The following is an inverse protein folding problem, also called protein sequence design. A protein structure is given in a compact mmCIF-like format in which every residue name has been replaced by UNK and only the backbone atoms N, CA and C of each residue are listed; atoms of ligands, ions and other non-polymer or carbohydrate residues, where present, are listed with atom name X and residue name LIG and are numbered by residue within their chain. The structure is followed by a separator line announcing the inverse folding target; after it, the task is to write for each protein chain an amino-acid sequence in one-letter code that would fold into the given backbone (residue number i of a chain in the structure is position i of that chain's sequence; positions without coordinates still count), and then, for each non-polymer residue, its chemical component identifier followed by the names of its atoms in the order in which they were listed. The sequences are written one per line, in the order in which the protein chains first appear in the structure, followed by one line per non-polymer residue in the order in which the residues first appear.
data_IF_014921838862
#
_entry.id   IF_014921838862
#
_cell.length_a   1.000
_cell.length_b   1.000
_cell.length_c   1.000
_cell.angle_alpha   90.00
_cell.angle_beta   90.00
_cell.angle_gamma   90.00
#
_symmetry.space_group_name_H-M   'P 1'
#
loop_
_entity.id
_entity.type
_entity.pdbx_description
1 polymer ?
#
# COMPACT_ATOMS: atom_id res chain seq x y z
N UNK A 1 60.39 8.71 23.41
CA UNK A 1 59.36 10.13 23.07
C UNK A 1 58.18 9.48 22.56
N UNK A 2 57.31 9.21 23.70
CA UNK A 2 55.55 8.72 24.26
C UNK A 2 54.61 10.02 23.31
N UNK A 3 53.54 8.74 22.90
CA UNK A 3 52.30 9.40 22.12
C UNK A 3 51.99 8.47 21.21
N UNK A 4 51.40 7.35 21.91
CA UNK A 4 49.93 7.30 22.80
C UNK A 4 48.52 7.81 22.15
N UNK A 5 47.52 7.52 21.88
CA UNK A 5 45.87 7.55 22.05
C UNK A 5 45.58 8.61 20.73
N UNK A 6 44.76 8.00 20.00
CA UNK A 6 43.30 7.35 20.42
C UNK A 6 42.59 6.23 19.47
N UNK A 7 41.97 5.80 19.61
CA UNK A 7 41.38 4.40 19.08
C UNK A 7 39.72 5.67 19.27
N UNK A 8 39.82 5.37 17.37
CA UNK A 8 37.82 6.19 17.58
C UNK A 8 37.24 4.82 16.99
N UNK A 9 36.64 3.83 17.88
CA UNK A 9 35.15 3.22 17.26
C UNK A 9 34.26 4.29 17.01
N UNK A 10 34.25 4.00 15.04
CA UNK A 10 32.67 4.45 14.58
C UNK A 10 32.09 3.59 14.76
N UNK A 11 30.65 3.60 15.95
CA UNK A 11 29.11 3.18 15.93
C UNK A 11 28.48 2.67 14.73
N UNK A 12 28.70 1.20 14.33
CA UNK A 12 28.06 0.80 13.32
C UNK A 12 26.76 0.40 13.77
N UNK A 13 25.70 1.62 13.81
CA UNK A 13 24.11 1.59 13.79
C UNK A 13 23.47 0.66 13.34
N UNK A 14 23.61 -1.08 13.44
CA UNK A 14 22.88 -2.24 12.79
C UNK A 14 21.50 -1.62 13.75
N UNK A 15 20.61 -1.73 12.45
CA UNK A 15 19.41 -1.51 13.00
C UNK A 15 19.37 -2.85 12.53
N UNK A 16 19.35 -3.83 13.07
CA UNK A 16 18.44 -5.14 12.71
C UNK A 16 17.07 -5.19 13.24
N UNK A 17 16.02 -4.61 12.21
CA UNK A 17 14.94 -5.11 12.13
C UNK A 17 13.93 -6.29 12.02
N UNK A 18 14.55 -7.20 13.13
CA UNK A 18 14.17 -8.67 13.28
C UNK A 18 12.14 -8.55 13.86
N UNK A 19 11.66 -7.89 12.49
CA UNK A 19 10.11 -8.48 12.74
C UNK A 19 10.07 -10.01 13.19
N UNK A 20 10.54 -10.86 13.88
CA UNK A 20 9.30 -12.11 14.08
C UNK A 20 8.34 -12.11 14.49
N UNK A 21 7.40 -12.18 14.24
CA UNK A 21 6.18 -12.00 14.96
C UNK A 21 6.15 -13.56 14.93
N UNK A 22 6.72 -14.30 16.03
CA UNK A 22 6.28 -16.04 16.51
C UNK A 22 4.71 -16.21 16.79
N UNK A 23 3.93 -16.70 16.73
CA UNK A 23 2.61 -17.48 16.26
C UNK A 23 2.47 -18.66 17.44
N UNK A 24 3.93 -18.56 18.26
CA UNK A 24 3.70 -19.89 19.17
C UNK A 24 4.52 -19.89 20.70
N UNK A 25 4.02 -18.53 21.00
CA UNK A 25 4.42 -18.74 22.54
C UNK A 25 3.20 -17.91 23.45
N UNK A 26 2.31 -18.43 24.24
CA UNK A 26 1.63 -17.36 25.15
C UNK A 26 0.50 -16.76 24.67
N UNK A 27 -0.44 -16.78 25.13
CA UNK A 27 -1.52 -16.04 24.88
C UNK A 27 -1.00 -14.17 25.06
N UNK A 28 -0.58 -13.46 24.29
CA UNK A 28 -0.29 -11.84 24.77
C UNK A 28 -1.01 -11.40 25.95
N UNK A 29 0.25 -11.56 26.74
CA UNK A 29 -0.67 -10.86 27.97
C UNK A 29 -1.48 -9.53 28.16
N UNK A 30 -2.80 -9.42 28.41
CA UNK A 30 -4.08 -9.15 28.14
C UNK A 30 -3.60 -7.81 27.94
N UNK A 31 -3.45 -6.51 26.99
CA UNK A 31 -3.35 -5.38 27.32
C UNK A 31 -4.36 -4.79 27.37
N UNK A 32 -3.95 -3.93 29.10
CA UNK A 32 -5.03 -3.48 29.64
C UNK A 32 -5.82 -2.70 28.25
N UNK A 33 -7.01 -2.88 28.00
CA UNK A 33 -7.77 -1.74 27.04
C UNK A 33 -7.17 -0.52 27.09
N UNK A 34 -6.73 0.38 25.87
CA UNK A 34 -5.22 0.99 26.00
C UNK A 34 -6.39 2.77 26.11
N UNK A 35 -7.17 2.79 27.26
CA UNK A 35 -8.42 4.17 27.17
C UNK A 35 -7.90 4.77 28.12
N UNK A 36 -6.70 5.01 28.40
CA UNK A 36 -5.68 5.35 29.64
C UNK A 36 -4.62 6.35 28.95
N UNK A 37 -3.76 5.91 27.50
CA UNK A 37 -2.91 6.77 26.84
C UNK A 37 -3.57 7.39 25.67
N UNK A 38 -4.82 7.38 25.81
CA UNK A 38 -5.51 8.26 24.62
C UNK A 38 -5.71 9.37 25.25
N UNK A 39 -5.09 10.51 25.79
CA UNK A 39 -5.76 11.52 25.92
C UNK A 39 -5.63 12.35 24.44
N UNK A 40 -7.02 12.65 24.20
CA UNK A 40 -7.41 13.07 22.60
C UNK A 40 -6.46 13.94 21.83
N UNK A 41 -6.24 13.67 20.67
CA UNK A 41 -6.98 14.57 19.78
C UNK A 41 -8.27 14.09 19.16
N UNK A 42 -8.46 13.28 19.44
CA UNK A 42 -10.17 12.92 18.98
C UNK A 42 -10.94 13.21 20.68
N UNK A 43 -11.56 14.08 20.64
CA UNK A 43 -12.45 14.41 21.41
C UNK A 43 -13.53 13.29 22.01
N UNK A 44 -14.09 12.88 23.23
CA UNK A 44 -14.51 11.80 23.68
C UNK A 44 -16.47 12.22 23.14
N UNK A 45 -16.33 13.11 22.21
CA UNK A 45 -17.45 13.42 21.18
C UNK A 45 -17.24 12.22 20.09
N UNK A 46 -18.91 10.93 20.65
CA UNK A 46 -18.90 10.24 19.55
C UNK A 46 -19.43 10.48 18.40
N UNK A 47 -18.73 10.38 17.08
CA UNK A 47 -18.88 11.15 15.82
C UNK A 47 -20.12 11.11 15.91
N UNK A 48 -21.31 12.32 15.19
CA UNK A 48 -22.40 12.19 15.10
C UNK A 48 -22.28 11.25 13.84
N UNK A 49 -23.71 9.84 13.40
CA UNK A 49 -23.58 9.43 12.93
C UNK A 49 -23.95 9.88 11.57
N UNK A 50 -22.91 9.26 10.76
CA UNK A 50 -22.90 9.74 9.10
C UNK A 50 -23.83 9.78 8.89
N UNK A 51 -24.44 11.04 7.72
CA UNK A 51 -25.03 11.39 6.95
C UNK A 51 -25.68 10.49 6.06
N UNK A 52 -26.78 9.55 5.52
CA UNK A 52 -26.97 8.88 4.78
C UNK A 52 -26.27 9.32 3.17
N UNK A 53 -25.62 8.29 2.44
CA UNK A 53 -24.92 8.73 1.20
C UNK A 53 -23.53 9.65 1.13
N UNK A 54 -23.27 9.67 2.74
CA UNK A 54 -22.15 9.99 2.85
C UNK A 54 -20.73 9.54 2.74
N UNK A 55 -19.87 9.09 1.54
CA UNK A 55 -18.91 8.10 1.64
C UNK A 55 -17.82 7.93 2.65
N UNK A 56 -17.85 6.72 3.62
CA UNK A 56 -17.26 6.46 4.97
C UNK A 56 -16.11 5.97 4.55
N UNK A 57 -15.42 5.39 3.15
CA UNK A 57 -13.90 5.06 3.28
C UNK A 57 -13.73 5.11 1.27
N UNK A 58 -12.56 5.26 0.98
CA UNK A 58 -12.30 5.05 0.23
C UNK A 58 -11.66 3.72 0.10
N UNK A 59 -12.14 2.79 -0.96
CA UNK A 59 -11.62 1.62 -0.72
C UNK A 59 -12.06 0.51 -1.92
N UNK A 60 -11.83 1.30 -3.10
CA UNK A 60 -11.68 1.10 -4.59
C UNK A 60 -10.54 0.09 -4.84
N UNK A 61 -9.16 0.15 -4.34
CA UNK A 61 -7.66 -0.27 -3.92
C UNK A 61 -7.51 -0.45 -2.78
N UNK A 62 -7.38 -1.90 -2.46
CA UNK A 62 -7.20 -2.31 -0.98
C UNK A 62 -5.70 -2.32 -0.80
N UNK A 63 -5.24 -1.77 0.18
CA UNK A 63 -3.81 -1.76 0.73
C UNK A 63 -3.30 -0.24 0.62
N UNK A 64 -4.08 0.40 -0.43
CA UNK A 64 -3.61 1.68 -0.86
C UNK A 64 -3.61 2.46 0.18
N UNK A 65 -4.72 2.67 1.24
CA UNK A 65 -4.69 4.03 1.94
C UNK A 65 -3.83 3.42 3.35
N UNK A 66 -3.60 1.91 3.54
CA UNK A 66 -3.07 1.22 4.10
C UNK A 66 -1.43 1.78 4.05
N UNK A 67 -1.05 1.12 3.42
CA UNK A 67 0.25 1.43 2.61
C UNK A 67 0.88 2.62 2.32
N UNK A 68 0.26 3.51 1.52
CA UNK A 68 0.67 4.93 1.43
C UNK A 68 -0.04 6.42 2.05
N UNK A 69 -1.07 5.84 2.60
CA UNK A 69 -1.67 7.26 3.79
C UNK A 69 -0.70 7.05 4.93
N UNK A 70 0.18 8.09 5.32
CA UNK A 70 0.61 7.84 7.07
C UNK A 70 1.19 7.13 7.49
N UNK A 71 1.53 5.85 6.53
CA UNK A 71 2.23 4.52 7.25
C UNK A 71 3.60 5.21 8.10
N UNK A 72 3.64 5.90 8.32
CA UNK A 72 5.04 6.27 9.27
C UNK A 72 4.83 7.37 10.55
N UNK A 73 3.59 7.63 10.43
CA UNK A 73 3.00 8.99 11.16
C UNK A 73 2.85 8.10 12.72
N UNK A 74 2.43 8.65 13.40
CA UNK A 74 2.19 8.80 14.85
C UNK A 74 0.33 8.53 14.50
N UNK A 75 -0.19 7.74 15.82
CA UNK A 75 -1.92 7.75 15.32
C UNK A 75 -2.59 8.80 15.01
N UNK A 76 -2.61 9.98 16.06
CA UNK A 76 -2.94 11.38 15.79
C UNK A 76 -2.91 12.05 14.61
N UNK A 77 -2.02 12.02 13.96
CA UNK A 77 -1.77 12.38 12.28
C UNK A 77 -1.76 11.37 11.48
N UNK A 78 -1.97 10.39 11.65
CA UNK A 78 -2.09 8.96 10.48
C UNK A 78 -4.13 9.05 10.44
N UNK A 79 -5.02 9.37 11.64
CA UNK A 79 -5.84 8.75 11.67
C UNK A 79 -6.37 10.67 10.79
N UNK A 80 -5.83 11.66 11.12
CA UNK A 80 -6.40 12.51 10.41
C UNK A 80 -6.04 12.96 9.34
N UNK A 81 -5.06 12.28 8.08
CA UNK A 81 -4.35 11.98 7.10
C UNK A 81 -5.47 11.38 6.82
N UNK A 82 -6.06 10.03 7.04
CA UNK A 82 -6.88 8.80 6.58
C UNK A 82 -8.25 9.29 6.55
N UNK A 83 -8.85 10.35 7.68
CA UNK A 83 -9.85 11.02 7.49
C UNK A 83 -10.06 11.87 6.35
N UNK A 84 -8.81 12.87 6.16
CA UNK A 84 -9.09 13.67 5.02
C UNK A 84 -8.77 12.64 3.41
N UNK A 85 -7.61 12.11 3.64
CA UNK A 85 -8.58 10.74 2.55
C UNK A 85 -9.34 10.39 2.08
N UNK A 86 -10.67 9.87 2.93
CA UNK A 86 -11.33 9.22 2.95
C UNK A 86 -13.13 10.36 2.34
N UNK A 87 -12.87 11.45 3.02
CA UNK A 87 -13.32 12.94 2.80
C UNK A 87 -13.32 13.46 1.55
N UNK A 88 -12.27 12.98 0.93
CA UNK A 88 -12.22 13.27 -0.40
C UNK A 88 -13.39 12.68 -1.34
N UNK A 89 -14.65 13.34 -1.14
CA UNK A 89 -15.58 12.29 -1.88
C UNK A 89 -15.74 13.03 -3.49
N UNK A 90 -14.86 14.11 -4.03
CA UNK A 90 -14.64 14.69 -5.07
C UNK A 90 -13.47 14.13 -6.55
N UNK A 91 -14.07 13.56 -7.22
CA UNK A 91 -13.09 12.70 -7.95
C UNK A 91 -11.99 13.61 -8.56
N UNK A 92 -12.50 14.80 -9.04
CA UNK A 92 -11.94 15.69 -9.39
C UNK A 92 -10.73 16.64 -9.13
N UNK A 93 -10.84 16.22 -7.24
CA UNK A 93 -10.11 16.86 -6.33
C UNK A 93 -9.35 15.66 -5.80
N UNK A 94 -9.51 14.52 -5.84
CA UNK A 94 -8.52 13.58 -5.16
C UNK A 94 -6.99 13.97 -5.09
N UNK A 95 -6.66 14.29 -6.60
CA UNK A 95 -4.97 14.50 -6.69
C UNK A 95 -4.79 15.62 -5.63
N UNK A 96 -5.54 16.62 -4.90
CA UNK A 96 -5.48 18.10 -4.87
C UNK A 96 -5.49 18.22 -3.47
N UNK A 97 -6.71 16.97 -2.62
CA UNK A 97 -7.11 17.57 -1.33
C UNK A 97 -5.80 17.21 -0.60
N UNK A 98 -6.05 18.30 0.32
CA UNK A 98 -4.60 18.34 1.21
C UNK A 98 -5.28 17.53 2.69
N UNK A 99 -3.84 16.50 2.91
CA UNK A 99 -4.24 15.44 3.82
C UNK A 99 -3.63 16.14 4.80
N UNK A 100 -2.31 16.85 4.97
CA UNK A 100 -1.11 17.55 5.79
C UNK A 100 -0.86 19.37 5.57
N UNK A 101 -1.94 20.42 6.14
CA UNK A 101 -1.81 21.45 6.07
C UNK A 101 -0.45 22.26 6.54
N UNK A 102 0.18 21.53 7.67
CA UNK A 102 1.15 22.06 8.49
C UNK A 102 2.44 22.14 7.80
N UNK A 103 2.55 21.21 6.30
CA UNK A 103 3.77 21.40 5.99
C UNK A 103 3.91 22.82 4.70
N UNK A 104 4.52 22.97 4.27
CA UNK A 104 4.88 24.23 3.19
C UNK A 104 5.92 23.62 2.04
N UNK A 105 5.10 24.05 0.94
CA UNK A 105 3.59 23.86 0.60
C UNK A 105 2.78 22.70 1.33
N UNK A 106 1.45 22.95 1.52
CA UNK A 106 0.59 21.85 1.91
C UNK A 106 0.53 20.61 1.34
N UNK A 107 0.47 19.95 1.58
CA UNK A 107 0.95 18.26 1.70
C UNK A 107 -0.48 17.92 0.70
N UNK A 108 -0.86 17.17 -0.85
CA UNK A 108 -1.87 16.71 -0.99
C UNK A 108 -2.21 15.69 -0.52
N UNK A 109 -3.01 13.93 -1.10
CA UNK A 109 -3.02 12.67 -1.32
C UNK A 109 -1.75 12.91 -1.90
N UNK A 110 -1.65 13.27 -3.37
CA UNK A 110 -0.35 12.65 -4.35
C UNK A 110 0.59 12.89 -3.61
N UNK A 111 0.82 14.17 -3.13
CA UNK A 111 2.15 14.40 -2.34
C UNK A 111 2.69 13.57 -1.30
N UNK A 112 1.73 13.06 -0.15
CA UNK A 112 1.57 12.15 0.25
C UNK A 112 2.19 10.49 -0.23
N UNK A 113 1.62 10.09 -1.35
CA UNK A 113 2.14 8.86 -1.72
C UNK A 113 3.06 8.57 -2.33
N UNK A 114 4.12 9.55 -2.78
CA UNK A 114 5.23 9.26 -3.74
C UNK A 114 6.41 9.40 -2.40
N UNK A 115 6.65 10.06 -1.62
CA UNK A 115 7.37 9.56 -0.37
C UNK A 115 7.34 8.08 0.56
N UNK A 116 5.68 8.38 0.40
CA UNK A 116 5.30 6.78 1.30
C UNK A 116 5.91 5.43 0.21
N UNK A 117 5.92 5.96 -0.85
CA UNK A 117 6.55 4.82 -1.86
C UNK A 117 7.53 4.56 -1.87
N UNK A 118 8.84 5.40 -1.68
CA UNK A 118 9.96 5.28 -1.72
C UNK A 118 10.46 4.45 -0.51
N UNK A 119 9.71 4.26 0.82
CA UNK A 119 10.15 3.50 1.86
C UNK A 119 9.93 1.85 1.29
N UNK A 120 9.04 1.24 -0.12
CA UNK A 120 8.88 0.14 -0.48
C UNK A 120 10.38 -0.62 -1.45
N UNK A 121 11.44 0.79 -1.58
CA UNK A 121 12.43 0.75 -2.21
C UNK A 121 12.76 -0.45 -1.27
N UNK A 122 13.40 -0.40 -0.21
CA UNK A 122 13.73 -0.65 0.67
C UNK A 122 14.34 -2.24 1.06
N UNK A 123 13.01 -2.84 0.43
CA UNK A 123 12.45 -4.40 0.23
C UNK A 123 13.43 -5.13 -0.70
N UNK A 124 13.86 -4.05 -1.58
CA UNK A 124 15.01 -4.92 -2.53
C UNK A 124 16.43 -5.23 -2.23
N UNK A 125 16.95 -4.71 -0.86
CA UNK A 125 18.09 -5.01 -0.40
C UNK A 125 18.36 -6.21 0.56
N UNK A 126 17.24 -7.53 0.63
CA UNK A 126 17.46 -8.71 1.51
C UNK A 126 16.68 -9.73 0.71
N UNK A 127 16.04 -9.62 -0.32
CA UNK A 127 14.94 -10.85 -0.52
C UNK A 127 15.56 -11.24 -2.03
N UNK A 128 16.24 -13.06 -2.22
CA UNK A 128 17.08 -13.48 -2.99
C UNK A 128 15.98 -12.93 -4.61
N UNK A 129 15.53 -12.28 -4.57
CA UNK A 129 15.02 -12.18 -5.75
C UNK A 129 16.11 -11.41 -7.14
N UNK A 130 15.84 -11.70 -8.37
CA UNK A 130 17.29 -11.48 -9.07
C UNK A 130 17.43 -9.88 -9.23
N UNK A 131 18.50 -9.90 -8.85
CA UNK A 131 18.98 -8.36 -8.98
C UNK A 131 18.87 -7.77 -10.05
N UNK A 132 17.95 -8.15 -11.29
CA UNK A 132 17.40 -7.16 -11.84
C UNK A 132 15.97 -6.41 -11.57
N UNK A 133 15.80 -6.30 -10.63
CA UNK A 133 14.50 -6.04 -9.79
C UNK A 133 14.79 -4.38 -8.74
N UNK A 134 16.34 -4.29 -9.15
CA UNK A 134 16.84 -2.80 -8.38
C UNK A 134 16.67 -1.51 -9.60
N UNK A 135 15.74 -0.90 -8.86
CA UNK A 135 15.22 0.06 -10.14
C UNK A 135 16.06 0.72 -10.83
N UNK A 136 15.93 2.04 -11.68
CA UNK A 136 16.71 2.72 -12.30
C UNK A 136 17.17 3.21 -11.75
N UNK A 137 17.62 3.83 -10.38
CA UNK A 137 18.06 4.85 -9.42
C UNK A 137 18.60 3.90 -8.53
N UNK A 138 19.16 2.50 -8.83
CA UNK A 138 20.64 2.02 -7.98
C UNK A 138 20.17 1.50 -6.40
N UNK A 139 18.55 0.96 -6.35
CA UNK A 139 17.87 0.37 -5.16
C UNK A 139 17.21 1.80 -4.49
N UNK A 140 16.56 2.62 -5.54
CA UNK A 140 15.52 3.41 -5.34
C UNK A 140 14.86 3.40 -6.48
N UNK A 141 13.70 3.37 -6.77
CA UNK A 141 12.83 3.40 -7.84
C UNK A 141 12.03 1.97 -8.23
N UNK A 142 11.93 1.19 -7.77
CA UNK A 142 11.06 0.29 -7.67
C UNK A 142 10.29 -0.33 -7.96
N UNK A 143 8.76 0.86 -7.62
CA UNK A 143 7.78 1.19 -7.64
C UNK A 143 7.66 0.87 -9.23
N UNK A 144 5.95 0.17 -9.74
CA UNK A 144 5.96 0.10 -11.01
C UNK A 144 5.35 1.51 -11.68
N UNK A 145 5.97 2.38 -12.83
CA UNK A 145 6.17 3.26 -13.56
C UNK A 145 6.97 4.56 -12.54
N UNK A 146 7.75 4.19 -12.29
CA UNK A 146 8.89 5.30 -11.62
C UNK A 146 9.49 5.53 -12.83
N UNK A 147 9.92 6.86 -12.71
CA UNK A 147 10.91 6.91 -14.11
C UNK A 147 12.30 8.31 -13.29
N UNK A 148 13.31 8.26 -13.91
CA UNK A 148 14.81 9.04 -13.33
C UNK A 148 13.96 10.92 -13.53
N UNK A 149 13.19 11.21 -14.87
CA UNK A 149 12.17 12.25 -14.60
C UNK A 149 11.02 12.58 -13.82
N UNK A 150 10.49 11.74 -13.26
CA UNK A 150 9.37 11.91 -12.55
C UNK A 150 8.96 11.48 -10.78
N UNK A 151 10.16 10.45 -11.16
CA UNK A 151 10.12 9.78 -9.71
C UNK A 151 8.71 9.04 -9.70
N UNK A 152 8.14 9.12 -8.73
CA UNK A 152 7.12 8.45 -8.14
C UNK A 152 5.48 9.34 -8.71
N UNK A 153 5.48 9.88 -9.35
CA UNK A 153 4.62 11.03 -9.76
C UNK A 153 3.48 10.00 -10.56
N UNK A 154 3.84 9.46 -11.48
CA UNK A 154 3.41 8.58 -12.42
C UNK A 154 2.16 7.59 -11.52
N UNK A 155 2.78 6.74 -10.78
CA UNK A 155 1.82 5.72 -9.86
C UNK A 155 1.54 6.40 -9.05
N UNK A 156 1.68 7.68 -8.65
CA UNK A 156 0.80 8.06 -7.31
C UNK A 156 -0.27 9.08 -7.66
N UNK A 157 -0.27 9.03 -9.28
CA UNK A 157 -1.93 9.58 -9.80
C UNK A 157 -2.29 9.01 -10.42
N UNK A 158 -2.06 7.54 -10.46
CA UNK A 158 -2.64 5.93 -11.33
C UNK A 158 -3.37 5.78 -9.25
N UNK A 159 -2.72 5.84 -8.81
CA UNK A 159 -2.68 5.08 -7.36
C UNK A 159 -4.09 6.02 -6.19
N UNK A 160 -4.00 7.34 -6.42
CA UNK A 160 -4.95 8.50 -6.13
C UNK A 160 -6.49 8.43 -7.31
N UNK A 161 -6.49 7.85 -8.38
CA UNK A 161 -7.50 7.32 -9.15
C UNK A 161 -8.03 6.12 -7.89
N UNK A 162 -8.63 5.97 -6.90
CA UNK A 162 -9.30 4.92 -6.31
C UNK A 162 -10.48 3.95 -6.83
N UNK A 163 -10.79 4.80 -8.12
CA UNK A 163 -11.65 3.57 -8.94
C UNK A 163 -10.92 2.54 -9.74
N UNK A 164 -11.87 1.51 -9.86
CA UNK A 164 -11.33 0.63 -10.66
C UNK A 164 -12.24 -0.14 -11.71
N UNK A 165 -10.99 -0.29 -12.41
CA UNK A 165 -11.99 -0.24 -13.78
C UNK A 165 -11.66 -1.97 -14.46
N UNK A 166 -13.07 -2.07 -15.30
CA UNK A 166 -13.21 -3.10 -15.97
C UNK A 166 -13.70 -3.09 -16.93
N UNK A 167 -12.85 -3.99 -18.29
CA UNK A 167 -13.51 -4.61 -19.76
C UNK A 167 -14.02 -4.75 -19.46
N UNK A 168 -15.30 -4.57 -19.63
CA UNK A 168 -16.14 -5.23 -20.03
C UNK A 168 -16.66 -6.43 -21.51
N UNK A 169 -16.28 -6.27 -22.09
CA UNK A 169 -15.38 -6.53 -23.45
C UNK A 169 -14.62 -8.27 -22.85
N UNK A 170 -14.13 -8.02 -21.87
CA UNK A 170 -13.25 -9.42 -21.71
C UNK A 170 -14.29 -10.39 -20.63
N UNK A 171 -14.36 -11.28 -21.20
CA UNK A 171 -15.11 -12.84 -20.42
C UNK A 171 -14.57 -13.58 -19.08
N UNK A 172 -13.22 -13.18 -18.90
CA UNK A 172 -12.44 -13.66 -18.15
C UNK A 172 -11.97 -12.78 -16.81
N UNK A 173 -12.22 -12.82 -15.71
CA UNK A 173 -11.64 -11.45 -14.58
C UNK A 173 -11.33 -12.88 -13.70
N UNK A 174 -9.71 -12.60 -14.00
CA UNK A 174 -9.32 -13.78 -12.92
C UNK A 174 -7.48 -13.07 -12.46
N UNK A 175 -8.00 -11.38 -12.98
CA UNK A 175 -6.35 -10.53 -12.71
C UNK A 175 -6.52 -9.39 -11.98
N UNK A 176 -6.32 -9.01 -10.91
CA UNK A 176 -6.66 -7.96 -10.28
C UNK A 176 -7.00 -6.09 -10.63
N UNK A 177 -5.94 -5.95 -11.78
CA UNK A 177 -5.43 -4.74 -12.46
C UNK A 177 -4.97 -4.67 -13.79
N UNK A 178 -5.52 -5.68 -14.72
CA UNK A 178 -4.75 -5.98 -15.84
C UNK A 178 -5.82 -4.85 -16.45
N UNK A 179 -6.43 -4.16 -16.80
CA UNK A 179 -6.66 -3.61 -17.67
C UNK A 179 -6.04 -2.13 -17.25
N UNK A 180 -5.87 -1.79 -15.87
CA UNK A 180 -4.86 -0.64 -15.23
C UNK A 180 -3.18 -0.60 -16.08
N UNK A 181 -3.23 -1.74 -15.63
CA UNK A 181 -1.63 -2.20 -16.30
C UNK A 181 -1.27 -2.00 -18.30
N UNK A 182 -2.20 -2.25 -18.71
CA UNK A 182 -1.85 -1.83 -19.98
C UNK A 182 -1.82 -0.10 -20.39
N UNK A 183 -2.96 0.40 -19.55
CA UNK A 183 -2.94 2.21 -19.53
C UNK A 183 -2.03 2.07 -19.04
N UNK A 184 -1.66 1.88 -17.97
CA UNK A 184 -0.77 2.34 -17.44
C UNK A 184 0.77 2.33 -18.42
N UNK A 185 0.84 1.28 -18.61
CA UNK A 185 2.16 1.02 -19.72
C UNK A 185 2.37 1.28 -21.00
N UNK A 186 1.26 2.10 -21.20
CA UNK A 186 0.63 2.77 -22.59
C UNK A 186 0.62 1.87 -23.53
N UNK A 187 -0.07 0.29 -23.16
CA UNK A 187 -0.20 -0.88 -24.44
C UNK A 187 1.14 -1.78 -24.28
N UNK A 188 1.93 -1.07 -23.84
CA UNK A 188 3.24 -2.25 -23.24
C UNK A 188 2.75 -3.50 -23.11
N UNK A 189 1.93 -3.73 -22.08
CA UNK A 189 1.27 -5.14 -21.45
C UNK A 189 -0.22 -5.23 -21.94
N UNK A 190 -0.83 -6.04 -23.00
CA UNK A 190 -2.05 -5.74 -23.94
C UNK A 190 -2.66 -7.22 -22.25
N UNK A 191 -3.74 -6.21 -21.96
CA UNK A 191 -4.93 -6.89 -20.95
C UNK A 191 -5.64 -7.99 -22.18
N UNK A 192 -5.99 -9.13 -21.10
CA UNK A 192 -6.29 -10.63 -21.37
C UNK A 192 -7.67 -10.85 -20.75
N UNK A 193 -7.61 -10.26 -19.70
CA UNK A 193 -8.59 -10.22 -18.88
C UNK A 193 -9.51 -8.84 -18.03
N UNK A 194 -10.39 -8.95 -17.61
CA UNK A 194 -11.36 -7.68 -17.19
C UNK A 194 -10.49 -6.99 -16.54
N UNK A 195 -9.72 -7.27 -15.56
CA UNK A 195 -9.41 -6.34 -14.61
C UNK A 195 -10.13 -6.55 -13.70
N UNK A 196 -10.59 -5.34 -12.93
CA UNK A 196 -11.26 -5.28 -11.61
C UNK A 196 -11.05 -6.42 -10.41
N UNK A 197 -11.85 -6.09 -9.49
CA UNK A 197 -11.90 -7.17 -8.19
C UNK A 197 -12.84 -8.30 -7.96
N UNK A 198 -12.05 -9.20 -8.08
CA UNK A 198 -12.98 -10.34 -7.35
C UNK A 198 -12.50 -10.98 -5.84
N UNK A 199 -13.10 -11.81 -5.13
CA UNK A 199 -13.18 -12.05 -3.82
C UNK A 199 -11.75 -12.85 -4.27
N UNK A 200 -11.82 -13.94 -4.75
CA UNK A 200 -10.59 -14.41 -5.18
C UNK A 200 -8.98 -14.20 -5.33
N UNK A 201 -9.36 -12.49 -5.59
CA UNK A 201 -8.19 -11.94 -5.99
C UNK A 201 -7.38 -11.86 -4.71
N UNK A 202 -5.71 -12.21 -4.68
CA UNK A 202 -5.05 -11.77 -3.64
C UNK A 202 -4.45 -10.10 -4.32
N UNK A 203 -5.21 -9.15 -3.54
CA UNK A 203 -5.34 -8.31 -3.86
C UNK A 203 -3.58 -7.84 -3.04
N UNK A 204 -3.61 -8.19 -2.16
CA UNK A 204 -2.43 -7.73 -1.30
C UNK A 204 -1.14 -7.59 -1.94
N UNK A 205 -1.00 -8.91 -2.13
CA UNK A 205 -0.24 -9.62 -2.75
C UNK A 205 0.58 -8.72 -4.12
N UNK A 206 -0.52 -8.30 -4.99
CA UNK A 206 -0.94 -7.24 -6.26
C UNK A 206 0.17 -6.23 -5.71
N UNK A 207 -0.64 -5.74 -4.77
CA UNK A 207 -0.10 -4.39 -4.54
C UNK A 207 0.75 -4.35 -3.96
N UNK A 208 1.32 -5.03 -3.06
CA UNK A 208 2.93 -5.25 -2.26
C UNK A 208 3.59 -5.88 -3.64
N UNK A 209 3.56 -5.92 -4.34
CA UNK A 209 4.40 -6.49 -5.62
C UNK A 209 4.11 -5.64 -6.68
N UNK A 210 3.85 -4.68 -7.23
CA UNK A 210 3.74 -3.50 -7.83
C UNK A 210 4.54 -2.65 -7.04
N UNK A 211 4.40 -1.88 -5.54
CA UNK A 211 5.35 -1.09 -4.78
C UNK A 211 6.12 -0.81 -4.48
N UNK A 212 7.21 -2.85 -4.28
CA UNK A 212 8.32 -2.72 -4.09
C UNK A 212 8.89 -3.47 -4.93
N UNK A 213 8.41 -3.85 -6.31
CA UNK A 213 9.44 -4.31 -7.07
C UNK A 213 9.01 -4.01 -8.74
N UNK A 214 7.94 -3.26 -8.22
CA UNK A 214 7.22 -3.04 -9.94
C UNK A 214 6.92 -3.96 -10.67
N UNK A 215 6.57 -3.76 -11.91
CA UNK A 215 6.64 -5.00 -13.05
C UNK A 215 7.72 -6.30 -13.02
N UNK A 216 8.43 -5.90 -12.29
CA UNK A 216 9.71 -7.64 -12.10
C UNK A 216 9.21 -8.13 -10.62
N UNK A 217 8.03 -7.02 -10.16
CA UNK A 217 7.35 -8.07 -9.03
C UNK A 217 6.48 -9.24 -9.52
N UNK A 218 6.07 -9.06 -10.68
CA UNK A 218 5.23 -10.34 -11.79
C UNK A 218 6.22 -11.12 -12.30
N UNK A 219 5.77 -12.21 -12.30
CA UNK A 219 6.26 -13.22 -13.81
C UNK A 219 5.00 -12.65 -14.91
N UNK A 220 5.50 -13.28 -15.94
CA UNK A 220 5.01 -13.26 -17.31
C UNK A 220 3.58 -13.78 -17.52
N UNK A 221 3.02 -14.35 -16.57
CA UNK A 221 1.17 -14.54 -16.04
C UNK A 221 0.76 -13.40 -15.06
N UNK A 222 1.54 -12.14 -14.87
CA UNK A 222 1.14 -11.16 -14.03
C UNK A 222 1.21 -11.69 -12.36
N UNK A 223 1.52 -13.12 -12.37
CA UNK A 223 0.96 -13.33 -10.33
C UNK A 223 2.41 -12.56 -9.86
N UNK A 224 1.40 -12.13 -8.78
CA UNK A 224 2.73 -11.09 -7.64
C UNK A 224 3.79 -12.73 -7.51
N UNK A 225 4.88 -12.12 -7.29
CA UNK A 225 6.46 -12.51 -6.70
C UNK A 225 6.63 -12.05 -5.11
N UNK A 226 6.08 -11.31 -4.48
CA UNK A 226 5.96 -10.53 -3.35
C UNK A 226 4.58 -10.82 -2.45
N UNK A 227 4.62 -11.57 -1.45
CA UNK A 227 3.97 -12.02 -0.84
C UNK A 227 3.70 -11.86 0.62
N UNK A 228 2.35 -11.46 1.16
CA UNK A 228 1.84 -11.33 2.15
C UNK A 228 2.19 -12.46 2.99
N UNK A 229 2.51 -13.64 2.51
CA UNK A 229 2.09 -15.44 3.13
C UNK A 229 0.92 -15.69 3.52
N UNK A 230 -0.35 -15.15 3.34
CA UNK A 230 -1.68 -15.33 3.30
C UNK A 230 -2.56 -15.81 1.91
N UNK A 231 -2.08 -16.70 1.09
CA UNK A 231 -3.33 -16.65 0.05
C UNK A 231 -4.63 -16.17 0.02
N UNK A 232 -5.35 -16.36 -1.31
CA UNK A 232 -6.42 -15.86 -1.72
C UNK A 232 -7.54 -16.69 -0.89
N UNK A 233 -8.48 -16.46 -0.13
CA UNK A 233 -9.81 -17.16 0.45
C UNK A 233 -9.89 -18.62 -0.58
N UNK A 234 -9.75 -19.71 -0.60
CA UNK A 234 -10.05 -20.65 -1.15
C UNK A 234 -11.91 -21.69 -1.15
N UNK A 235 -12.61 -21.30 0.38
CA UNK A 235 -13.55 -21.58 0.73
C UNK A 235 -14.34 -21.29 0.12
N UNK A 236 -14.56 -19.77 -0.99
CA UNK A 236 -15.37 -18.93 -1.60
C UNK A 236 -16.48 -20.40 -2.86
N UNK A 237 -17.56 -20.60 -2.48
CA UNK A 237 -18.59 -21.45 -3.19
C UNK A 237 -18.32 -21.41 -4.42
N UNK A 238 -17.73 -19.79 -5.06
CA UNK A 238 -17.95 -19.38 -6.49
C UNK A 238 -18.54 -18.37 -6.53
N UNK A 239 -17.40 -17.32 -7.70
CA UNK A 239 -17.97 -16.15 -8.07
C UNK A 239 -19.01 -16.04 -8.35
N UNK A 240 -20.26 -16.91 -8.45
CA UNK A 240 -21.62 -16.94 -8.87
C UNK A 240 -22.80 -17.08 -8.13
N UNK A 241 -22.10 -17.70 -6.77
CA UNK A 241 -23.66 -18.07 -5.89
C UNK A 241 -23.75 -17.11 -4.72
N UNK A 242 -24.23 -16.27 -4.32
CA UNK A 242 -24.87 -15.67 -3.48
C UNK A 242 -25.28 -16.23 -2.16
N UNK A 243 -24.41 -15.94 -1.15
CA UNK A 243 -23.96 -15.33 -0.17
C UNK A 243 -22.48 -14.99 -0.50
N UNK A 244 -22.03 -15.56 -1.77
CA UNK A 244 -20.56 -15.36 -1.68
C UNK A 244 -19.46 -16.28 -0.64
N UNK A 245 -20.03 -16.55 0.35
CA UNK A 245 -19.29 -17.03 1.51
C UNK A 245 -19.33 -18.33 1.26
N UNK A 246 -17.79 -19.23 2.02
CA UNK A 246 -17.87 -20.28 2.05
C UNK A 246 -19.01 -20.82 3.58
N UNK A 247 -19.07 -22.29 3.76
CA UNK A 247 -19.87 -22.44 4.76
C UNK A 247 -18.61 -22.44 5.81
N UNK A 248 -19.48 -22.13 6.75
CA UNK A 248 -19.11 -22.16 8.31
C UNK A 248 -18.22 -23.00 8.48
N UNK A 249 -17.06 -22.47 8.96
CA UNK A 249 -15.87 -23.65 10.27
C UNK A 249 -15.76 -23.79 11.78
#
# INVERSE_FOLDING_TARGET
MKNLTKILVSFSATAALVSCGDDHAAPDAPRPIDAAVDAPPDALVIPAVPTLGAPIDRMGRPAVNTALVAPFDNDPLKTAKKDAYNRAVDQTMWLTTVVDPATSPPKTIRGEFAPNMGAFDSLDQGSGLPNTMAGPGGGCGNAALYSMTTGYATLATVLVDDQLYVDTAKLTCNSYLSLEVEVATGGGVVHSQCGGRTMTHDVVDVSYSLLSAGLNGFNQTLTPLVTDGVGPHTDILGNDTFPFLGPPH
#
